data_IF_591596717705
#
_entry.id   IF_591596717705
#
_cell.length_a   1.000
_cell.length_b   1.000
_cell.length_c   1.000
_cell.angle_alpha   90.00
_cell.angle_beta   90.00
_cell.angle_gamma   90.00
#
_symmetry.space_group_name_H-M   'P 1'
#
loop_
_entity.id
_entity.type
_entity.pdbx_description
1 polymer ?
#
# COMPACT_ATOMS: atom_id res chain seq x y z
N UNK A 1 -7.63 15.46 6.51
CA UNK A 1 -6.68 16.53 5.53
C UNK A 1 -6.21 17.58 6.64
N UNK A 2 -6.49 16.99 8.43
CA UNK A 2 -5.73 17.90 9.12
C UNK A 2 -4.37 17.82 8.92
N UNK A 3 -3.28 18.39 9.42
CA UNK A 3 -1.86 18.82 9.21
C UNK A 3 -1.02 17.44 9.62
N UNK A 4 -0.65 17.15 8.54
CA UNK A 4 0.78 15.83 9.05
C UNK A 4 1.42 16.32 10.30
N UNK A 5 1.06 15.74 11.08
CA UNK A 5 2.11 15.89 12.66
C UNK A 5 3.13 14.40 12.84
N UNK A 6 2.61 13.20 12.69
CA UNK A 6 3.86 12.31 12.32
C UNK A 6 3.87 11.51 11.40
N UNK A 7 4.88 11.17 10.67
CA UNK A 7 5.12 10.02 9.65
C UNK A 7 5.89 8.85 9.89
N UNK A 8 6.11 7.49 9.09
CA UNK A 8 7.00 6.91 9.24
C UNK A 8 7.61 6.79 7.53
N UNK A 9 8.52 6.92 7.73
CA UNK A 9 9.40 6.53 6.22
C UNK A 9 10.47 6.18 6.09
N UNK A 10 10.18 5.08 5.35
CA UNK A 10 10.58 3.91 4.98
C UNK A 10 12.49 3.71 4.64
N UNK A 11 12.73 2.80 4.54
CA UNK A 11 14.41 2.59 3.89
C UNK A 11 14.65 1.50 2.51
N UNK A 12 15.37 1.73 1.94
CA UNK A 12 15.53 0.69 0.75
C UNK A 12 16.73 -0.51 1.44
N UNK A 13 17.03 -0.35 2.62
CA UNK A 13 18.71 -1.22 3.26
C UNK A 13 17.46 -2.32 2.90
N UNK A 14 18.43 -3.29 2.49
CA UNK A 14 17.66 -4.98 2.46
C UNK A 14 16.97 -5.19 1.46
N UNK A 15 15.89 -4.33 0.43
CA UNK A 15 15.24 -4.55 -0.96
C UNK A 15 16.22 -5.90 -1.37
N UNK A 16 15.16 -6.32 -1.65
CA UNK A 16 15.32 -8.08 -2.51
C UNK A 16 13.94 -8.31 -3.08
N UNK A 17 14.25 -9.30 -4.23
CA UNK A 17 13.96 -9.71 -5.16
C UNK A 17 12.97 -11.59 -4.04
N UNK A 18 12.25 -11.83 -3.68
CA UNK A 18 11.82 -12.38 -3.13
C UNK A 18 12.37 -14.25 -3.86
N UNK A 19 12.69 -15.07 -2.98
CA UNK A 19 12.75 -16.48 -4.28
C UNK A 19 10.43 -16.33 -4.53
N UNK A 20 10.29 -17.08 -5.95
CA UNK A 20 9.27 -17.29 -6.65
C UNK A 20 8.49 -18.09 -5.54
N UNK A 21 7.51 -17.53 -4.96
CA UNK A 21 6.37 -18.58 -4.32
C UNK A 21 4.78 -18.43 -4.85
N UNK A 22 3.96 -19.21 -4.35
CA UNK A 22 2.83 -18.82 -4.56
C UNK A 22 2.24 -17.91 -4.52
N UNK A 23 2.24 -17.13 -3.30
CA UNK A 23 2.21 -15.81 -2.31
C UNK A 23 2.33 -14.90 -3.69
N UNK A 24 3.89 -14.67 -3.76
CA UNK A 24 4.61 -13.46 -4.43
C UNK A 24 3.85 -13.84 -5.91
N UNK A 25 3.74 -15.06 -6.78
CA UNK A 25 3.68 -14.74 -8.07
C UNK A 25 2.39 -14.40 -8.49
N UNK A 26 0.97 -14.76 -7.69
CA UNK A 26 -0.56 -14.27 -7.34
C UNK A 26 -0.83 -13.05 -7.03
N UNK A 27 0.19 -12.35 -6.36
CA UNK A 27 -0.19 -10.88 -5.47
C UNK A 27 0.74 -10.25 -5.75
N UNK A 28 1.95 -10.35 -6.38
CA UNK A 28 2.79 -8.90 -7.07
C UNK A 28 3.29 -9.14 -8.21
N UNK A 29 3.61 -10.33 -8.70
CA UNK A 29 4.07 -10.60 -10.23
C UNK A 29 3.20 -11.63 -10.85
N UNK A 30 2.22 -11.42 -11.16
CA UNK A 30 1.17 -11.90 -12.32
C UNK A 30 1.16 -11.99 -13.30
N UNK A 31 1.63 -11.41 -14.12
CA UNK A 31 2.10 -10.92 -15.15
C UNK A 31 2.92 -11.61 -15.87
N UNK A 32 4.19 -12.38 -14.39
CA UNK A 32 5.81 -12.52 -15.37
C UNK A 32 5.69 -14.27 -14.78
N UNK A 33 6.49 -14.87 -15.30
CA UNK A 33 6.69 -16.57 -15.55
C UNK A 33 7.73 -16.29 -14.56
N UNK A 34 7.26 -17.33 -13.46
CA UNK A 34 8.17 -17.80 -12.46
C UNK A 34 9.68 -17.50 -12.69
N UNK A 35 10.22 -18.39 -13.86
CA UNK A 35 11.57 -18.71 -14.18
C UNK A 35 12.19 -17.48 -14.24
N UNK A 36 11.37 -16.22 -14.71
CA UNK A 36 11.78 -14.53 -15.22
C UNK A 36 12.70 -14.10 -13.57
N UNK A 37 10.78 -14.51 -12.95
CA UNK A 37 11.30 -13.30 -11.53
C UNK A 37 12.50 -14.38 -10.66
N UNK A 38 12.45 -15.56 -10.78
CA UNK A 38 13.47 -16.42 -10.29
C UNK A 38 15.00 -16.30 -10.63
N UNK A 39 14.93 -16.12 -11.96
CA UNK A 39 16.34 -15.44 -12.53
C UNK A 39 16.77 -14.11 -11.91
N UNK A 40 16.05 -13.36 -11.45
CA UNK A 40 16.08 -11.93 -10.70
C UNK A 40 16.21 -11.69 -9.53
N UNK A 41 15.76 -13.11 -8.60
CA UNK A 41 16.09 -13.32 -6.97
C UNK A 41 16.98 -13.30 -6.14
N UNK A 42 17.29 -12.28 -5.14
CA UNK A 42 17.98 -11.74 -4.40
C UNK A 42 18.16 -9.95 -4.25
N UNK A 43 18.99 -9.37 -4.03
CA UNK A 43 19.21 -8.15 -3.36
C UNK A 43 19.14 -7.04 -4.71
N UNK A 44 18.63 -6.13 -4.35
CA UNK A 44 18.31 -5.30 -5.65
C UNK A 44 19.94 -4.83 -5.86
N UNK A 45 20.59 -4.38 -7.26
CA UNK A 45 21.44 -3.55 -7.37
C UNK A 45 21.53 -2.73 -6.11
N UNK A 46 22.77 -2.11 -5.89
CA UNK A 46 22.92 -1.37 -4.83
C UNK A 46 22.97 -0.04 -5.52
N UNK A 47 22.80 0.22 -6.42
CA UNK A 47 22.65 1.67 -7.18
C UNK A 47 20.85 2.28 -7.05
N UNK A 48 20.40 1.31 -7.17
CA UNK A 48 18.61 1.17 -6.78
C UNK A 48 18.59 1.90 -5.22
N UNK A 49 19.09 0.84 -4.54
CA UNK A 49 18.78 0.97 -3.16
C UNK A 49 19.72 2.56 -2.68
N UNK A 50 20.96 2.81 -3.14
CA UNK A 50 21.38 4.14 -2.60
C UNK A 50 20.91 5.28 -3.05
N UNK A 51 19.85 4.96 -4.71
CA UNK A 51 19.46 6.19 -5.02
C UNK A 51 17.87 6.22 -4.25
N UNK A 52 17.34 5.24 -4.05
CA UNK A 52 15.64 5.27 -3.41
C UNK A 52 16.19 5.62 -2.01
N UNK A 53 17.20 5.45 -1.19
CA UNK A 53 17.52 5.73 0.06
C UNK A 53 17.53 7.80 -0.25
N UNK A 54 18.33 7.78 -0.90
CA UNK A 54 18.77 9.57 -1.03
C UNK A 54 17.10 10.37 -1.49
N UNK A 55 16.50 9.48 -2.07
CA UNK A 55 15.14 9.93 -2.20
C UNK A 55 14.04 10.23 -0.99
N UNK A 56 14.36 8.83 -0.02
CA UNK A 56 13.51 8.84 1.34
C UNK A 56 14.43 10.16 2.02
N UNK A 57 15.84 10.14 2.58
CA UNK A 57 16.18 10.75 3.00
C UNK A 57 15.51 12.37 2.89
N UNK A 58 15.89 12.49 1.41
CA UNK A 58 15.34 13.85 0.82
C UNK A 58 13.54 14.35 1.18
N UNK A 59 13.08 13.35 0.88
CA UNK A 59 11.95 13.46 1.66
C UNK A 59 11.27 13.76 3.19
N UNK A 60 12.07 12.75 4.09
CA UNK A 60 12.40 13.23 5.49
C UNK A 60 13.02 14.17 5.77
N UNK A 61 13.95 14.75 5.27
CA UNK A 61 14.54 16.40 5.64
C UNK A 61 13.36 17.39 5.19
N UNK A 62 12.59 17.16 4.17
CA UNK A 62 11.56 18.09 3.53
C UNK A 62 10.81 18.12 4.43
N UNK A 63 9.72 16.79 5.05
CA UNK A 63 8.81 16.79 6.04
C UNK A 63 9.23 17.12 7.72
N UNK A 64 10.74 16.93 7.95
CA UNK A 64 10.89 17.79 9.17
C UNK A 64 11.24 19.28 9.14
N UNK A 65 11.75 20.21 7.75
CA UNK A 65 11.33 21.47 7.37
C UNK A 65 9.83 22.38 7.58
N UNK A 66 9.05 21.21 6.90
CA UNK A 66 7.61 21.41 7.07
C UNK A 66 6.88 21.40 9.06
N UNK A 67 7.64 20.71 9.79
CA UNK A 67 7.36 20.58 11.28
C UNK A 67 6.62 19.23 11.43
N UNK A 68 6.73 18.07 10.15
CA UNK A 68 6.24 16.90 10.80
C UNK A 68 7.40 16.12 11.71
N UNK A 69 6.98 15.31 12.29
CA UNK A 69 8.11 14.70 13.14
C UNK A 69 8.64 13.25 11.91
N UNK A 70 9.44 13.14 12.07
CA UNK A 70 9.80 11.52 10.69
C UNK A 70 10.13 10.79 11.77
N UNK A 71 9.93 9.60 11.47
CA UNK A 71 10.29 8.39 12.45
C UNK A 71 10.81 7.22 11.47
N UNK A 72 11.79 6.52 11.43
CA UNK A 72 12.34 5.55 10.38
C UNK A 72 12.91 4.65 11.18
N UNK A 73 12.53 2.91 10.10
CA UNK A 73 12.73 1.94 10.51
C UNK A 73 13.75 1.70 11.55
N UNK A 74 14.08 0.27 12.21
CA UNK A 74 14.93 0.09 12.44
C UNK A 74 15.13 -1.60 11.83
N UNK A 75 16.10 -1.82 10.69
CA UNK A 75 16.50 -2.66 9.78
C UNK A 75 17.32 -3.77 10.64
N UNK A 76 17.40 -4.12 12.18
CA UNK A 76 18.64 -5.23 12.67
C UNK A 76 18.16 -6.57 12.27
N UNK A 77 16.86 -6.80 12.29
CA UNK A 77 16.19 -8.19 11.75
C UNK A 77 16.30 -8.12 10.10
N UNK A 78 16.19 -6.96 9.18
CA UNK A 78 15.62 -6.99 7.84
C UNK A 78 16.11 -8.11 7.14
N UNK A 79 17.35 -8.79 6.88
CA UNK A 79 17.70 -10.09 6.51
C UNK A 79 17.66 -11.01 7.16
N UNK A 80 17.33 -11.09 8.35
CA UNK A 80 16.96 -12.32 9.07
C UNK A 80 15.90 -13.24 8.36
N UNK A 81 16.03 -14.66 7.81
CA UNK A 81 15.01 -15.70 7.70
C UNK A 81 13.65 -15.08 8.69
N UNK A 82 12.43 -15.57 7.75
CA UNK A 82 10.85 -16.06 8.55
C UNK A 82 10.42 -16.97 8.35
N UNK A 83 10.14 -17.51 9.05
CA UNK A 83 9.63 -18.59 9.18
C UNK A 83 8.06 -19.47 9.75
N UNK A 84 7.18 -20.04 8.96
CA UNK A 84 5.42 -20.34 9.70
C UNK A 84 5.98 -21.86 9.71
N UNK A 85 4.77 -22.12 10.42
CA UNK A 85 4.90 -24.10 10.41
C UNK A 85 4.58 -23.80 8.89
N UNK A 86 4.39 -23.05 7.92
CA UNK A 86 3.91 -24.01 6.26
C UNK A 86 4.87 -23.17 5.15
N UNK A 87 5.67 -21.87 5.70
CA UNK A 87 6.78 -21.88 4.79
C UNK A 87 7.39 -21.23 5.21
N UNK A 88 8.78 -20.79 4.98
CA UNK A 88 10.06 -19.84 4.86
C UNK A 88 10.30 -18.62 3.60
N UNK A 89 10.95 -17.97 4.47
CA UNK A 89 11.40 -17.06 3.18
C UNK A 89 12.28 -15.83 3.54
N UNK A 90 12.56 -14.67 3.63
CA UNK A 90 12.90 -13.59 3.82
C UNK A 90 12.46 -11.99 3.90
N UNK A 91 12.37 -11.32 4.78
CA UNK A 91 11.45 -9.94 4.10
C UNK A 91 11.83 -9.36 3.09
N UNK A 92 11.05 -8.45 2.25
CA UNK A 92 11.19 -8.14 1.02
C UNK A 92 11.74 -6.78 1.21
N UNK A 93 10.73 -5.60 2.09
CA UNK A 93 11.85 -4.74 1.87
C UNK A 93 10.69 -4.00 2.96
N UNK A 94 11.24 -2.85 3.39
CA UNK A 94 10.88 -1.31 3.88
C UNK A 94 10.13 -0.30 3.56
N UNK A 95 10.62 0.11 2.32
CA UNK A 95 10.16 1.27 1.85
C UNK A 95 8.98 1.52 2.12
N UNK A 96 7.65 0.69 1.80
CA UNK A 96 6.67 1.16 1.63
C UNK A 96 5.93 0.88 3.23
N UNK A 97 6.13 1.63 4.56
CA UNK A 97 5.28 1.33 5.67
C UNK A 97 3.75 1.07 5.49
N UNK A 98 3.36 2.18 5.04
CA UNK A 98 2.09 1.89 4.59
C UNK A 98 1.31 0.99 4.00
N UNK A 99 1.70 0.20 3.17
CA UNK A 99 1.22 -0.94 2.65
C UNK A 99 0.64 -1.98 4.11
N UNK A 100 1.11 -2.05 4.95
CA UNK A 100 1.09 -3.26 6.02
C UNK A 100 0.73 -2.33 7.48
N UNK A 101 0.88 -0.87 8.01
CA UNK A 101 0.27 -0.45 8.63
C UNK A 101 -0.82 0.44 7.98
N UNK A 102 -2.11 0.54 8.85
CA UNK A 102 -3.23 1.03 9.17
C UNK A 102 -2.81 2.24 10.15
N UNK A 103 -3.29 3.01 10.08
CA UNK A 103 -3.77 3.98 11.27
C UNK A 103 -4.76 5.04 11.14
N UNK A 104 -5.84 4.36 12.33
CA UNK A 104 -7.09 4.63 12.04
C UNK A 104 -7.54 5.46 13.41
N UNK A 105 -7.74 7.03 13.61
CA UNK A 105 -8.00 6.99 14.53
C UNK A 105 -6.71 7.29 15.79
N UNK A 106 -6.37 6.55 16.80
CA UNK A 106 -5.63 6.40 17.96
C UNK A 106 -4.98 4.54 17.41
N UNK A 107 -5.75 4.42 16.45
CA UNK A 107 -5.18 2.56 16.11
C UNK A 107 -4.24 2.77 15.39
N UNK A 108 -3.25 1.55 15.77
CA UNK A 108 -2.00 1.24 14.69
C UNK A 108 -2.55 0.08 14.73
N UNK A 109 -2.75 -0.37 13.43
CA UNK A 109 -3.04 -1.70 12.84
C UNK A 109 -1.86 -2.93 11.95
N UNK A 110 -1.55 -3.42 12.63
CA UNK A 110 -0.65 -4.26 11.79
C UNK A 110 -1.32 -5.43 11.19
N UNK A 111 -1.60 -5.32 9.70
CA UNK A 111 -2.47 -6.02 8.60
C UNK A 111 -2.21 -7.36 8.37
N UNK A 112 -2.53 -8.09 7.92
CA UNK A 112 -2.06 -9.76 7.64
C UNK A 112 -2.13 -9.90 6.05
N UNK A 113 -0.94 -9.70 5.48
CA UNK A 113 -0.83 -9.43 4.45
C UNK A 113 -1.22 -10.83 3.18
N UNK A 114 -1.27 -11.18 2.51
CA UNK A 114 -1.10 -12.34 1.63
C UNK A 114 -0.07 -13.32 1.21
N UNK A 115 1.21 -12.11 1.63
CA UNK A 115 2.40 -12.70 0.55
C UNK A 115 3.41 -12.36 1.46
N UNK A 116 3.79 -14.16 2.10
CA UNK A 116 4.72 -14.70 2.60
C UNK A 116 6.17 -13.78 3.45
N UNK A 117 6.50 -13.03 2.40
CA UNK A 117 7.97 -12.07 2.12
C UNK A 117 7.21 -11.42 2.92
N UNK A 118 6.16 -10.81 3.47
CA UNK A 118 5.66 -9.64 4.36
C UNK A 118 4.90 -9.59 5.46
N UNK A 119 4.85 -10.60 6.10
CA UNK A 119 4.16 -10.79 7.32
C UNK A 119 4.93 -10.17 8.60
N UNK A 120 6.43 -9.94 8.50
CA UNK A 120 7.00 -9.63 9.37
C UNK A 120 7.78 -8.24 8.99
N UNK A 121 7.26 -7.33 8.14
CA UNK A 121 8.14 -5.95 7.42
C UNK A 121 7.72 -4.82 8.73
N UNK A 122 6.44 -5.24 9.41
CA UNK A 122 6.48 -4.17 10.41
C UNK A 122 6.82 -4.85 11.49
N UNK A 123 7.62 -5.23 12.10
CA UNK A 123 8.92 -5.39 12.91
C UNK A 123 9.96 -4.54 12.75
N UNK A 124 10.26 -4.01 11.64
CA UNK A 124 11.20 -2.77 11.29
C UNK A 124 10.22 -1.45 12.37
N UNK A 125 9.15 -1.09 12.08
CA UNK A 125 8.68 -0.23 12.71
C UNK A 125 8.47 -0.58 14.37
N UNK A 126 8.75 -1.80 14.82
CA UNK A 126 8.40 -2.01 16.43
C UNK A 126 8.68 -0.31 17.81
N UNK A 127 9.70 -0.17 17.38
CA UNK A 127 10.10 0.48 17.86
C UNK A 127 9.65 1.90 18.27
N UNK A 128 9.28 2.58 16.79
CA UNK A 128 8.03 3.64 16.83
C UNK A 128 6.25 3.18 17.46
N UNK A 129 5.97 2.03 17.11
CA UNK A 129 4.89 1.29 17.41
C UNK A 129 4.59 1.24 19.01
N UNK A 130 5.65 1.10 19.42
CA UNK A 130 6.12 0.62 21.15
C UNK A 130 5.96 2.08 21.40
N UNK A 131 6.66 3.36 21.08
CA UNK A 131 6.79 4.55 21.86
C UNK A 131 5.54 5.20 21.29
N UNK A 132 4.40 5.26 20.51
CA UNK A 132 3.10 5.50 19.99
C UNK A 132 2.17 4.56 21.04
N UNK A 133 2.52 3.63 21.42
CA UNK A 133 1.55 2.57 22.51
C UNK A 133 1.85 3.37 23.78
N UNK A 134 2.80 3.93 24.73
CA UNK A 134 2.94 4.54 25.59
C UNK A 134 2.45 5.85 25.59
N UNK A 135 2.39 6.34 23.99
CA UNK A 135 1.70 7.35 24.10
C UNK A 135 0.05 7.62 24.09
N UNK A 136 -0.51 6.16 24.24
CA UNK A 136 -2.06 5.87 24.70
C UNK A 136 -2.72 5.60 23.11
N UNK A 137 -2.05 5.07 22.28
CA UNK A 137 -2.59 4.81 20.72
C UNK A 137 -2.70 2.88 21.38
N UNK A 138 -3.40 2.66 20.65
CA UNK A 138 -3.66 0.92 20.49
C UNK A 138 -3.10 0.46 19.77
N UNK A 139 -2.24 -0.29 20.03
CA UNK A 139 -1.41 -0.99 19.00
C UNK A 139 -2.15 -2.51 18.88
N UNK A 140 -2.44 -2.69 17.75
CA UNK A 140 -3.15 -4.07 17.49
C UNK A 140 -2.66 -4.88 16.22
N UNK A 141 -2.12 -5.90 16.25
CA UNK A 141 -1.98 -6.94 15.15
C UNK A 141 -3.08 -7.80 14.83
N UNK A 142 -3.52 -7.95 13.55
CA UNK A 142 -4.45 -8.86 13.00
C UNK A 142 -3.82 -10.67 13.10
N UNK A 143 -4.95 -11.42 13.33
CA UNK A 143 -4.24 -12.76 13.08
C UNK A 143 -3.22 -13.10 12.32
N UNK A 144 -2.32 -13.74 12.45
CA UNK A 144 -1.69 -13.98 11.60
C UNK A 144 -2.03 -15.42 10.74
N UNK A 145 -1.90 -15.36 9.58
CA UNK A 145 -2.44 -16.54 8.65
C UNK A 145 -1.72 -17.22 8.05
N UNK A 146 -1.85 -18.29 8.38
CA UNK A 146 -1.94 -19.87 7.66
C UNK A 146 -0.42 -19.43 6.85
N UNK A 147 -1.58 -19.02 5.80
CA UNK A 147 -1.02 -19.25 4.16
C UNK A 147 -1.31 -20.16 3.69
N UNK A 148 -2.07 -21.44 3.41
CA UNK A 148 -1.87 -22.36 2.62
C UNK A 148 -1.77 -21.97 0.95
N UNK A 149 -1.67 -22.69 0.53
CA UNK A 149 -1.57 -22.74 -1.13
C UNK A 149 -3.27 -22.49 -1.80
N UNK A 150 -4.08 -23.14 -0.98
CA UNK A 150 -5.78 -22.62 -1.35
C UNK A 150 -6.04 -21.87 -1.09
N UNK A 151 -5.46 -20.68 -0.58
CA UNK A 151 -5.63 -19.21 -0.38
C UNK A 151 -5.90 -18.76 -1.66
N UNK A 152 -4.84 -18.86 -2.40
CA UNK A 152 -4.23 -18.04 -4.04
C UNK A 152 -5.31 -18.99 -4.64
N UNK A 153 -6.42 -18.10 -5.58
CA UNK A 153 -7.02 -18.78 -6.39
C UNK A 153 -7.09 -17.61 -7.84
N UNK A 154 -7.89 -18.04 -8.52
CA UNK A 154 -8.13 -17.31 -9.52
C UNK A 154 -9.76 -16.83 -9.75
N UNK A 155 -10.56 -15.63 -10.03
CA UNK A 155 -11.94 -15.62 -10.46
C UNK A 155 -11.71 -15.91 -11.26
N UNK A 156 -13.21 -16.20 -11.91
CA UNK A 156 -13.95 -16.51 -13.22
C UNK A 156 -13.78 -15.90 -14.61
N UNK A 157 -12.66 -14.64 -14.10
CA UNK A 157 -12.51 -14.13 -15.22
C UNK A 157 -10.59 -14.35 -15.44
N UNK A 158 -10.54 -15.11 -14.42
CA UNK A 158 -8.75 -15.69 -14.56
C UNK A 158 -7.70 -14.77 -13.87
N UNK A 159 -8.40 -13.56 -13.21
CA UNK A 159 -7.62 -12.81 -12.39
C UNK A 159 -7.45 -13.61 -10.90
N UNK A 160 -6.20 -13.13 -10.55
CA UNK A 160 -5.69 -13.33 -9.03
C UNK A 160 -6.57 -12.89 -8.24
N UNK A 161 -6.86 -14.07 -7.34
CA UNK A 161 -7.88 -13.36 -6.13
C UNK A 161 -7.55 -14.58 -5.08
N UNK A 162 -8.23 -13.46 -3.94
CA UNK A 162 -7.92 -14.62 -2.59
C UNK A 162 -9.27 -15.65 -2.21
N UNK A 163 -9.18 -16.58 -1.85
CA UNK A 163 -10.59 -17.47 -0.87
C UNK A 163 -10.67 -16.39 0.69
N UNK A 164 -11.88 -16.59 0.80
CA UNK A 164 -12.46 -16.25 2.60
C UNK A 164 -11.96 -17.24 3.69
N UNK A 165 -11.18 -17.77 3.61
CA UNK A 165 -11.01 -19.02 4.73
C UNK A 165 -10.27 -18.13 5.98
N UNK A 166 -8.95 -17.07 4.94
CA UNK A 166 -8.33 -16.47 6.04
C UNK A 166 -8.90 -15.31 6.12
N UNK A 167 -8.28 -14.71 7.06
CA UNK A 167 -8.32 -12.88 7.18
C UNK A 167 -7.23 -12.50 6.55
N UNK A 168 -7.15 -11.68 5.32
CA UNK A 168 -5.95 -11.38 4.47
C UNK A 168 -6.59 -9.96 4.17
N UNK A 169 -5.52 -9.27 4.12
CA UNK A 169 -5.41 -7.98 3.23
C UNK A 169 -4.32 -7.27 3.87
N UNK A 170 -3.75 -5.87 3.34
CA UNK A 170 -2.79 -5.74 3.02
C UNK A 170 -2.96 -3.91 3.28
N UNK A 171 -2.94 -2.70 4.23
CA UNK A 171 -3.37 -1.95 4.50
C UNK A 171 -3.66 -0.94 3.09
N UNK A 172 -2.87 -0.98 2.42
CA UNK A 172 -2.98 0.22 1.50
C UNK A 172 -3.70 -0.49 0.24
N UNK A 173 -4.84 -1.53 0.68
CA UNK A 173 -6.40 -1.70 -0.02
C UNK A 173 -7.14 -1.11 0.58
N UNK A 174 -6.99 0.23 1.58
CA UNK A 174 -7.71 1.14 2.09
C UNK A 174 -7.39 2.57 2.10
N UNK A 175 -8.79 3.16 1.82
CA UNK A 175 -8.62 4.60 1.74
C UNK A 175 -9.30 5.24 2.83
N UNK A 176 -8.59 6.32 3.61
CA UNK A 176 -9.85 6.70 4.89
C UNK A 176 -9.82 8.00 4.31
N UNK A 177 -11.48 8.03 4.88
CA UNK A 177 -12.43 9.20 4.66
C UNK A 177 -13.07 9.89 6.24
N UNK A 178 -12.08 10.77 6.55
CA UNK A 178 -13.13 10.43 8.21
C UNK A 178 -13.40 9.16 8.85
N UNK A 179 -14.24 8.91 9.33
CA UNK A 179 -14.76 7.73 10.30
C UNK A 179 -15.31 6.39 8.52
N UNK A 180 -14.95 7.06 7.61
CA UNK A 180 -15.21 6.31 6.18
C UNK A 180 -13.72 5.39 5.85
N UNK A 181 -14.21 4.24 5.62
CA UNK A 181 -12.88 3.27 4.81
C UNK A 181 -13.42 2.28 3.78
N UNK A 182 -12.60 3.07 2.48
CA UNK A 182 -12.61 2.20 1.73
C UNK A 182 -12.29 1.32 1.60
N UNK A 183 -12.28 -0.02 1.39
CA UNK A 183 -11.64 -1.13 1.56
C UNK A 183 -12.04 -2.13 -0.30
N UNK A 184 -10.81 -2.00 -0.76
CA UNK A 184 -10.91 -3.41 -1.94
C UNK A 184 -10.61 -4.70 -1.57
N UNK A 185 -11.10 -5.23 -2.38
CA UNK A 185 -11.01 -6.63 -2.29
C UNK A 185 -10.55 -6.85 -3.61
N UNK A 186 -9.35 -7.76 -3.65
CA UNK A 186 -8.26 -7.66 -4.81
C UNK A 186 -7.95 -8.63 -4.69
N UNK A 187 -6.29 -9.33 -5.23
CA UNK A 187 -5.40 -10.33 -5.26
C UNK A 187 -4.54 -10.32 -3.43
N UNK A 188 -4.71 -8.90 -2.98
CA UNK A 188 -3.59 -8.10 -1.99
C UNK A 188 -4.95 -8.29 -0.81
N UNK A 189 -6.51 -8.44 -0.74
CA UNK A 189 -7.36 -8.44 0.33
C UNK A 189 -8.69 -9.01 0.34
N UNK A 190 -8.85 -10.37 0.46
CA UNK A 190 -10.19 -10.73 0.19
C UNK A 190 -11.47 -9.42 1.51
N UNK A 191 -12.34 -10.09 1.03
CA UNK A 191 -13.96 -9.68 1.90
C UNK A 191 -13.74 -9.75 3.26
N UNK A 192 -13.13 -11.18 3.81
CA UNK A 192 -13.31 -11.50 5.37
C UNK A 192 -12.43 -10.45 6.24
N UNK A 193 -10.96 -10.00 5.38
CA UNK A 193 -10.15 -9.13 5.80
C UNK A 193 -10.88 -7.76 6.43
N UNK A 194 -12.42 -7.13 5.17
CA UNK A 194 -12.72 -5.79 5.36
C UNK A 194 -13.66 -6.24 6.66
N UNK A 195 -14.70 -7.97 6.50
CA UNK A 195 -15.24 -7.64 7.37
C UNK A 195 -14.47 -7.72 8.69
N UNK A 196 -13.34 -8.33 9.34
CA UNK A 196 -12.27 -8.19 10.69
C UNK A 196 -12.37 -6.89 10.78
N UNK A 197 -11.55 -5.88 9.62
CA UNK A 197 -11.32 -4.52 10.04
C UNK A 197 -12.72 -4.04 10.48
N UNK A 198 -14.38 -4.10 9.74
CA UNK A 198 -15.11 -3.22 10.50
C UNK A 198 -15.11 -3.48 11.98
N UNK A 199 -15.21 -4.98 12.12
CA UNK A 199 -15.64 -5.16 13.40
C UNK A 199 -14.53 -4.79 14.78
N UNK A 200 -13.19 -4.60 14.60
CA UNK A 200 -12.05 -4.01 15.01
C UNK A 200 -12.15 -2.75 15.44
N UNK A 201 -12.68 -2.02 14.04
CA UNK A 201 -12.77 -0.62 14.06
C UNK A 201 -13.89 -0.33 15.03
N UNK A 202 -15.07 -1.38 15.01
CA UNK A 202 -16.67 -1.08 16.16
C UNK A 202 -17.36 -0.03 15.04
N UNK A 203 -18.36 0.83 15.88
CA UNK A 203 -19.44 1.37 15.05
C UNK A 203 -19.04 2.85 14.69
N UNK A 204 -17.60 3.89 15.39
CA UNK A 204 -17.60 4.86 15.31
C UNK A 204 -16.77 4.83 13.94
N UNK A 205 -16.75 3.51 13.35
CA UNK A 205 -15.97 3.86 11.92
C UNK A 205 -17.25 3.10 10.75
N UNK A 206 -16.92 3.09 9.31
CA UNK A 206 -17.73 2.29 8.26
C UNK A 206 -16.81 1.70 7.44
N UNK A 207 -17.14 0.71 7.33
CA UNK A 207 -16.03 -0.21 5.96
C UNK A 207 -16.41 -0.43 4.74
N UNK A 208 -16.13 0.38 3.76
CA UNK A 208 -17.28 0.31 2.65
C UNK A 208 -16.67 -0.98 1.73
N UNK A 209 -16.52 -1.68 1.76
CA UNK A 209 -16.28 -3.03 1.01
C UNK A 209 -16.80 -3.28 -0.59
N UNK A 210 -15.92 -2.79 -1.14
CA UNK A 210 -15.38 -2.91 -3.12
C UNK A 210 -15.06 -4.20 -3.25
N UNK A 211 -15.62 -4.58 -4.82
CA UNK A 211 -15.32 -5.37 -5.33
C UNK A 211 -14.39 -5.21 -7.11
N UNK A 212 -15.41 -4.22 -7.83
CA UNK A 212 -15.91 -3.92 -8.75
C UNK A 212 -14.77 -2.75 -9.23
N UNK A 213 -13.28 -1.94 -8.20
CA UNK A 213 -12.69 -1.41 -8.49
C UNK A 213 -11.00 -1.39 -9.40
N UNK A 214 -10.36 -2.35 -8.74
CA UNK A 214 -9.52 -2.73 -8.93
C UNK A 214 -9.14 -4.23 -8.86
N UNK A 215 -8.52 -4.91 -9.33
CA UNK A 215 -8.72 -6.50 -8.85
C UNK A 215 -7.07 -6.88 -8.27
N UNK A 216 -5.86 -5.80 -8.50
CA UNK A 216 -4.92 -6.66 -8.18
C UNK A 216 -4.01 -5.38 -6.88
N UNK A 217 -3.03 -5.68 -6.70
CA UNK A 217 -2.60 -4.92 -5.40
C UNK A 217 -2.94 -3.46 -5.42
N UNK A 218 -3.55 -3.06 -3.88
CA UNK A 218 -3.54 -1.94 -3.77
C UNK A 218 -4.33 -0.77 -4.24
N UNK A 219 -4.87 0.14 -3.66
CA UNK A 219 -6.07 0.95 -3.98
C UNK A 219 -5.51 2.14 -4.53
N UNK A 220 -4.12 2.50 -4.27
CA UNK A 220 -3.49 4.20 -4.25
C UNK A 220 -3.25 4.52 -5.50
N UNK A 221 -3.22 3.59 -6.15
CA UNK A 221 -3.19 4.12 -7.65
C UNK A 221 -4.90 4.44 -8.55
N UNK A 222 -5.66 4.11 -8.03
CA UNK A 222 -7.06 3.97 -8.37
C UNK A 222 -7.86 5.07 -7.58
N UNK A 223 -7.73 5.29 -6.35
CA UNK A 223 -8.72 6.70 -5.90
C UNK A 223 -7.64 7.17 -5.27
N UNK A 224 -7.73 8.08 -4.93
CA UNK A 224 -6.82 9.38 -4.09
C UNK A 224 -7.31 10.44 -3.61
N UNK A 225 -8.39 10.58 -2.25
CA UNK A 225 -9.14 12.17 -1.94
C UNK A 225 -7.81 12.74 -1.78
N UNK A 226 -8.02 13.67 -2.00
CA UNK A 226 -7.33 15.27 -2.38
C UNK A 226 -7.45 16.02 -0.77
N UNK A 227 -8.93 16.37 -0.38
CA UNK A 227 -9.35 17.17 0.35
C UNK A 227 -10.73 16.77 0.64
N UNK A 228 -11.27 17.27 1.58
CA UNK A 228 -12.91 17.36 1.38
C UNK A 228 -13.46 17.29 0.41
N UNK A 229 -14.50 17.06 -0.19
CA UNK A 229 -15.27 16.89 -1.65
C UNK A 229 -14.67 16.92 -2.76
N UNK A 230 -13.41 17.04 -2.68
CA UNK A 230 -12.38 16.34 -3.76
C UNK A 230 -11.46 15.55 -4.19
N UNK A 231 -11.74 14.44 -5.27
CA UNK A 231 -11.25 12.77 -5.21
C UNK A 231 -10.26 12.89 -6.41
N UNK A 232 -9.47 12.42 -6.57
CA UNK A 232 -8.61 11.91 -8.03
C UNK A 232 -8.68 10.62 -8.45
N UNK A 233 -9.56 10.48 -9.64
CA UNK A 233 -9.88 8.65 -9.98
C UNK A 233 -8.94 8.52 -11.17
N UNK A 234 -8.42 6.99 -11.13
CA UNK A 234 -7.63 6.49 -12.76
C UNK A 234 -9.18 6.19 -13.55
N UNK A 235 -9.25 7.03 -14.43
CA UNK A 235 -10.14 6.93 -15.32
C UNK A 235 -10.07 5.68 -16.43
N UNK A 236 -8.99 4.57 -16.09
CA UNK A 236 -9.11 3.36 -16.52
C UNK A 236 -9.81 2.03 -15.68
N UNK A 237 -10.41 2.72 -14.31
CA UNK A 237 -10.31 1.86 -13.46
C UNK A 237 -11.82 2.34 -12.95
N UNK A 238 -12.31 3.50 -12.81
CA UNK A 238 -13.34 4.05 -11.76
C UNK A 238 -14.18 4.69 -13.04
N UNK A 239 -15.17 4.27 -13.16
CA UNK A 239 -16.38 4.96 -13.97
C UNK A 239 -17.48 5.45 -13.57
N UNK A 240 -18.46 6.63 -14.09
CA UNK A 240 -19.93 6.76 -12.99
C UNK A 240 -20.56 5.60 -12.60
N UNK A 241 -20.01 4.49 -13.47
CA UNK A 241 -21.36 3.52 -12.97
C UNK A 241 -20.42 2.64 -11.92
N UNK A 242 -19.04 2.70 -11.48
CA UNK A 242 -18.64 2.02 -10.59
C UNK A 242 -18.29 2.94 -9.48
N UNK A 243 -18.26 3.68 -9.57
CA UNK A 243 -17.92 4.92 -8.31
C UNK A 243 -18.29 4.67 -7.06
N UNK A 244 -17.81 4.50 -6.07
CA UNK A 244 -17.78 4.47 -4.77
C UNK A 244 -18.83 5.67 -4.60
N UNK A 245 -20.02 5.23 -3.35
CA UNK A 245 -20.91 5.82 -3.13
C UNK A 245 -20.82 7.26 -2.31
N UNK A 246 -19.86 6.81 -1.51
CA UNK A 246 -19.11 8.02 -0.76
C UNK A 246 -18.65 8.70 -1.15
N UNK A 247 -18.18 9.00 -2.63
CA UNK A 247 -17.16 9.76 -3.46
C UNK A 247 -18.47 10.74 -4.80
N UNK A 248 -19.72 10.28 -4.75
CA UNK A 248 -20.67 10.58 -5.73
C UNK A 248 -20.87 12.09 -5.54
N UNK A 249 -21.22 12.93 -4.27
CA UNK A 249 -20.86 14.18 -4.20
C UNK A 249 -19.93 14.73 -4.33
N UNK A 250 -19.10 14.29 -4.69
CA UNK A 250 -17.73 15.23 -4.56
C UNK A 250 -17.45 15.55 -5.82
N UNK A 251 -16.76 16.49 -6.07
CA UNK A 251 -15.36 16.86 -7.05
C UNK A 251 -14.75 15.86 -7.74
N UNK A 252 -14.65 15.66 -8.38
CA UNK A 252 -13.74 14.53 -9.56
C UNK A 252 -12.49 15.58 -10.31
N UNK A 253 -11.23 14.44 -10.38
CA UNK A 253 -10.66 14.92 -10.74
C UNK A 253 -10.13 13.72 -11.45
N UNK A 254 -10.17 13.20 -13.22
CA UNK A 254 -10.35 12.23 -13.69
C UNK A 254 -8.96 12.23 -14.69
N UNK A 255 -7.57 11.32 -14.06
CA UNK A 255 -6.76 11.24 -14.72
C UNK A 255 -6.76 10.24 -15.83
N UNK A 256 -6.64 10.28 -17.04
CA UNK A 256 -7.18 9.71 -18.35
C UNK A 256 -5.87 9.13 -18.89
N UNK A 257 -4.43 9.57 -18.59
CA UNK A 257 -3.51 9.23 -19.15
C UNK A 257 -2.41 9.14 -18.26
N UNK A 258 -1.69 7.86 -17.94
CA UNK A 258 -0.61 7.97 -16.92
C UNK A 258 1.00 8.35 -17.44
N UNK A 259 2.04 8.96 -16.13
CA UNK A 259 3.25 9.06 -16.81
C UNK A 259 4.00 7.75 -17.42
N UNK A 260 4.50 8.24 -18.77
CA UNK A 260 5.33 7.06 -19.04
C UNK A 260 6.45 6.54 -17.98
N UNK A 261 6.35 5.15 -17.32
CA UNK A 261 7.38 5.14 -16.74
C UNK A 261 8.17 4.37 -17.22
N UNK A 262 9.61 5.03 -17.78
CA UNK A 262 10.44 3.88 -17.93
C UNK A 262 10.63 2.62 -17.82
N UNK A 263 11.08 2.14 -18.75
CA UNK A 263 11.02 -0.04 -18.08
C UNK A 263 12.06 0.18 -17.24
N UNK A 264 11.56 -0.94 -16.39
CA UNK A 264 12.16 -1.61 -14.91
C UNK A 264 13.74 -1.10 -15.12
N UNK A 265 14.73 -0.48 -14.30
CA UNK A 265 15.66 -0.48 -14.19
C UNK A 265 16.47 -1.85 -13.86
N UNK A 266 17.41 -2.04 -15.22
CA UNK A 266 18.13 -3.27 -15.19
C UNK A 266 17.15 -4.60 -15.49
N UNK A 267 16.32 -4.41 -16.24
CA UNK A 267 15.36 -5.58 -16.36
C UNK A 267 14.94 -6.24 -15.83
N UNK A 268 14.78 -5.64 -14.12
CA UNK A 268 13.82 -6.23 -13.02
C UNK A 268 12.44 -6.64 -13.35
N UNK A 269 11.86 -7.44 -12.73
CA UNK A 269 10.31 -7.61 -12.67
C UNK A 269 9.78 -6.79 -11.96
N UNK A 270 9.11 -5.76 -12.40
CA UNK A 270 8.11 -4.34 -11.96
C UNK A 270 7.10 -4.83 -11.35
N UNK A 271 6.90 -4.60 -9.82
CA UNK A 271 5.67 -4.93 -9.50
C UNK A 271 4.94 -3.60 -9.22
N UNK A 272 5.28 -2.35 -9.49
CA UNK A 272 4.21 -1.13 -9.31
C UNK A 272 3.67 -0.95 -10.60
N UNK A 273 2.37 -0.67 -10.11
CA UNK A 273 1.27 -0.31 -11.10
C UNK A 273 2.00 1.28 -11.78
N UNK A 274 1.83 1.00 -13.40
CA UNK A 274 2.26 2.21 -14.25
C UNK A 274 1.49 3.33 -13.79
N UNK A 275 0.71 3.48 -12.89
CA UNK A 275 -0.48 4.43 -12.47
C UNK A 275 0.04 5.23 -10.85
N UNK A 276 1.36 4.66 -10.51
CA UNK A 276 1.59 4.78 -8.86
C UNK A 276 2.14 6.20 -9.04
N UNK A 277 2.47 6.61 -10.30
CA UNK A 277 2.44 8.29 -9.71
C UNK A 277 0.84 9.06 -9.43
N UNK A 278 0.01 8.49 -9.23
CA UNK A 278 -1.26 9.03 -8.65
C UNK A 278 -1.00 8.82 -7.28
N UNK A 279 -0.33 8.13 -6.46
CA UNK A 279 0.21 8.15 -5.23
C UNK A 279 1.15 9.20 -4.77
N UNK A 280 -0.06 10.40 -4.01
CA UNK A 280 1.04 11.05 -3.37
C UNK A 280 0.41 11.38 -2.25
N UNK A 281 1.35 12.36 -1.08
CA UNK A 281 1.39 12.45 0.30
C UNK A 281 0.57 14.40 0.60
N UNK A 282 -0.54 13.85 0.99
CA UNK A 282 -0.99 14.91 1.38
C UNK A 282 -0.67 15.51 2.65
N UNK A 283 -0.25 16.73 2.96
CA UNK A 283 0.76 17.28 4.04
C UNK A 283 -0.16 18.47 4.80
N UNK A 284 -1.19 18.77 4.16
CA UNK A 284 -2.11 19.55 4.92
C UNK A 284 -3.53 19.48 3.33
N UNK A 285 -4.50 20.36 3.86
CA UNK A 285 -5.57 20.71 2.70
C UNK A 285 -5.17 21.75 1.63
N UNK A 286 -3.80 21.82 1.69
CA UNK A 286 -2.83 23.13 0.96
C UNK A 286 -2.10 22.65 0.02
N UNK A 287 -1.39 21.38 0.70
CA UNK A 287 -0.21 21.04 0.46
C UNK A 287 0.17 19.55 0.00
N UNK A 288 0.30 18.88 -0.99
CA UNK A 288 0.52 17.54 -1.64
C UNK A 288 1.95 17.55 -2.22
N UNK A 289 3.19 16.70 -1.52
CA UNK A 289 4.17 15.82 -2.28
C UNK A 289 3.99 14.91 -3.47
N UNK A 290 4.21 15.41 -4.48
CA UNK A 290 3.74 14.73 -5.50
C UNK A 290 4.76 14.40 -7.03
N UNK A 291 5.07 13.18 -7.46
CA UNK A 291 5.92 13.05 -8.21
C UNK A 291 6.18 13.95 -9.49
N UNK A 292 7.34 14.57 -9.36
CA UNK A 292 7.91 15.45 -10.53
C UNK A 292 7.30 15.15 -11.74
N UNK A 293 7.15 13.89 -12.76
CA UNK A 293 6.31 13.31 -14.11
C UNK A 293 4.87 13.56 -13.60
N UNK A 294 4.50 13.30 -12.47
CA UNK A 294 3.03 13.45 -12.48
C UNK A 294 2.33 14.94 -12.16
N UNK A 295 3.61 15.59 -11.91
CA UNK A 295 2.72 17.55 -11.26
C UNK A 295 1.94 17.78 -12.92
N UNK A 296 2.15 17.36 -14.04
CA UNK A 296 1.90 17.82 -14.88
C UNK A 296 0.33 17.48 -15.93
N UNK A 297 -0.03 16.32 -15.44
CA UNK A 297 -1.16 16.00 -16.00
C UNK A 297 -2.48 16.24 -14.70
N UNK A 298 -1.79 16.82 -13.15
CA UNK A 298 -2.81 17.48 -12.48
C UNK A 298 -3.30 19.04 -12.63
N UNK A 299 -3.07 19.29 -13.96
CA UNK A 299 -3.34 20.49 -14.26
C UNK A 299 -5.12 20.86 -14.34
N UNK A 300 -5.14 21.60 -12.75
CA UNK A 300 -6.31 21.58 -12.36
C UNK A 300 -7.08 22.33 -14.09
N UNK A 301 -8.11 21.75 -14.80
CA UNK A 301 -8.82 22.44 -15.89
C UNK A 301 -9.79 22.97 -14.54
N UNK A 302 -9.06 24.08 -14.37
CA UNK A 302 -10.42 25.26 -13.97
C UNK A 302 -12.27 25.63 -15.09
N UNK A 303 -12.67 24.50 -14.43
CA UNK A 303 -13.83 23.98 -14.94
C UNK A 303 -14.41 25.07 -14.62
N UNK A 304 -15.09 26.16 -15.48
CA UNK A 304 -16.10 26.95 -15.35
C UNK A 304 -16.85 25.73 -15.55
N UNK A 305 -18.18 26.52 -14.49
CA UNK A 305 -19.53 25.66 -14.92
C UNK A 305 -20.35 25.79 -15.93
#
# INVERSE_FOLDING_TARGET
WDPLEEIIIGTADYANIPIPNISVMKCQFPEYEEEYVRKHTGFYPQQIIDEQNEDLDILSETLGKLGVVVHRPNTQYANSPCYSPNWNGKNWHYHCPRDLTLIIGNKIIETPSPIWNRQFETWAYREVFSKLYEEGYDWIKAPIPILHDENYKEDTRGVPALNNEEILFEAANCVRVNEDILYQVSNTGNEKGGQWLQRTLGSNYKVHITEDLYSYAHLDSTIVPVKEGLVVYNASRVTLENEPEMFKSWDKIWIEECANIENAPFGLPWGASEWIGMNFLSVNSQLAIVDKKQAMPIKFKNGKR
#
